data_IF_502614855775
#
_entry.id   IF_502614855775
#
_cell.length_a   1.000
_cell.length_b   1.000
_cell.length_c   1.000
_cell.angle_alpha   90.00
_cell.angle_beta   90.00
_cell.angle_gamma   90.00
#
_symmetry.space_group_name_H-M   'P 1'
#
loop_
_entity.id
_entity.type
_entity.pdbx_description
1 polymer ?
#
# COMPACT_ATOMS: atom_id res chain seq x y z
N UNK A 1 -14.06 3.60 5.45
CA UNK A 1 -13.10 4.34 4.46
C UNK A 1 -13.20 5.33 3.92
N UNK A 2 -13.55 6.91 4.77
CA UNK A 2 -13.87 7.93 3.58
C UNK A 2 -12.85 7.74 2.95
N UNK A 3 -12.57 9.28 1.67
CA UNK A 3 -11.57 9.51 0.81
C UNK A 3 -10.68 9.94 1.86
N UNK A 4 -10.64 11.18 2.57
CA UNK A 4 -9.88 11.87 3.49
C UNK A 4 -8.70 10.50 4.37
N UNK A 5 -9.71 9.57 4.51
CA UNK A 5 -9.08 8.60 5.30
C UNK A 5 -7.72 7.41 4.46
N UNK A 6 -8.40 7.51 3.38
CA UNK A 6 -7.51 7.00 2.29
C UNK A 6 -6.29 7.81 1.51
N UNK A 7 -6.22 8.82 1.42
CA UNK A 7 -5.58 9.69 1.28
C UNK A 7 -4.59 9.91 2.19
N UNK A 8 -5.07 9.89 3.53
CA UNK A 8 -3.77 10.21 4.63
C UNK A 8 -3.09 8.92 4.70
N UNK A 9 -3.74 7.53 4.74
CA UNK A 9 -3.15 6.17 5.18
C UNK A 9 -1.69 6.28 3.68
N UNK A 10 -2.29 6.98 2.42
CA UNK A 10 -1.45 6.22 1.32
C UNK A 10 -0.24 7.95 1.28
N UNK A 11 -0.68 8.99 2.05
CA UNK A 11 0.45 9.69 2.10
C UNK A 11 1.23 9.50 3.35
N UNK A 12 1.09 8.82 4.34
CA UNK A 12 1.57 7.83 5.49
C UNK A 12 2.75 7.16 4.65
N UNK A 13 2.40 6.30 4.27
CA UNK A 13 3.66 5.14 3.35
C UNK A 13 3.87 5.97 2.33
N UNK A 14 3.97 7.04 1.56
CA UNK A 14 4.66 7.80 0.72
C UNK A 14 5.49 8.68 1.64
N UNK A 15 5.51 8.85 2.46
CA UNK A 15 6.61 9.66 3.50
C UNK A 15 7.65 9.12 3.86
N UNK A 16 7.44 7.56 3.97
CA UNK A 16 9.03 6.51 4.25
C UNK A 16 8.91 5.85 3.59
N UNK A 17 8.15 5.64 2.06
CA UNK A 17 8.51 4.54 1.23
C UNK A 17 9.85 4.58 0.87
N UNK A 18 10.61 5.39 0.94
CA UNK A 18 12.53 5.51 0.09
C UNK A 18 13.21 4.59 1.21
N UNK A 19 12.59 4.61 2.28
CA UNK A 19 13.40 3.91 3.61
C UNK A 19 13.79 2.49 3.31
N UNK A 20 12.46 1.80 2.72
CA UNK A 20 12.61 0.45 2.36
C UNK A 20 13.32 0.03 0.46
N UNK A 21 12.93 1.59 -0.15
CA UNK A 21 13.10 0.93 -1.62
C UNK A 21 11.76 0.92 -2.02
N UNK A 22 10.24 1.10 -1.52
CA UNK A 22 9.45 1.32 -2.31
C UNK A 22 8.70 2.04 -2.78
N UNK A 23 8.17 1.94 -3.85
CA UNK A 23 7.56 2.84 -4.63
C UNK A 23 5.77 2.18 -4.74
N UNK A 24 5.02 3.33 -4.18
CA UNK A 24 3.80 3.26 -3.83
C UNK A 24 2.96 3.46 -5.02
N UNK A 25 2.85 3.36 -6.10
CA UNK A 25 1.84 3.81 -7.47
C UNK A 25 0.31 4.14 -7.31
N UNK A 26 -0.50 3.23 -7.01
CA UNK A 26 -1.89 4.09 -6.60
C UNK A 26 -3.05 3.25 -5.36
N UNK A 27 -3.83 3.67 -4.42
CA UNK A 27 -4.64 3.32 -3.72
C UNK A 27 -6.12 3.45 -4.58
N UNK A 28 -6.38 1.90 -4.20
CA UNK A 28 -8.36 2.09 -4.38
C UNK A 28 -8.79 1.95 -2.78
N UNK A 29 -10.04 2.23 -2.35
CA UNK A 29 -10.61 1.57 -1.66
C UNK A 29 -12.39 1.51 -2.08
N UNK A 30 -12.97 0.30 -1.27
CA UNK A 30 -14.11 0.39 -1.15
C UNK A 30 -14.56 0.05 0.11
N UNK A 31 -15.49 1.15 0.12
CA UNK A 31 -15.89 1.13 1.68
C UNK A 31 -17.34 0.25 2.08
N UNK A 32 -17.76 -0.17 1.32
CA UNK A 32 -18.82 -0.86 1.30
C UNK A 32 -18.58 -2.45 2.02
N UNK A 33 -17.59 -3.20 0.86
CA UNK A 33 -16.69 -4.36 1.65
C UNK A 33 -15.73 -3.95 2.57
N UNK A 34 -15.37 -2.62 2.68
CA UNK A 34 -14.08 -2.32 3.74
C UNK A 34 -13.08 -3.01 3.12
N UNK A 35 -12.75 -2.88 2.03
CA UNK A 35 -11.33 -3.58 1.54
C UNK A 35 -10.84 -2.13 0.93
N UNK A 36 -9.36 -2.50 1.09
CA UNK A 36 -8.37 -1.42 0.41
C UNK A 36 -7.38 -2.00 -0.47
N UNK A 37 -6.86 -1.75 -1.67
CA UNK A 37 -6.32 -2.45 -2.88
C UNK A 37 -4.76 -1.47 -2.62
N UNK A 38 -3.88 -2.03 -2.87
CA UNK A 38 -2.27 -0.75 -2.64
C UNK A 38 -1.43 -1.61 -3.94
N UNK A 39 -1.08 -1.01 -4.95
CA UNK A 39 -0.24 -1.21 -6.20
C UNK A 39 1.08 -0.63 -5.51
N UNK A 40 2.10 -1.39 -5.64
CA UNK A 40 3.48 -0.68 -5.34
C UNK A 40 4.16 -1.54 -5.88
N UNK A 41 5.76 -0.97 -6.51
CA UNK A 41 6.70 -1.32 -6.65
C UNK A 41 7.91 -1.69 -5.93
N UNK A 42 8.58 -2.95 -5.55
CA UNK A 42 9.25 -2.77 -4.17
C UNK A 42 10.17 -3.94 -4.65
N UNK A 43 11.73 -4.04 -3.64
CA UNK A 43 12.45 -5.14 -3.90
C UNK A 43 11.70 -6.54 -3.39
N UNK A 44 10.43 -6.45 -2.19
CA UNK A 44 10.01 -7.58 -1.88
C UNK A 44 8.62 -7.25 -1.43
N UNK A 45 8.15 -8.25 -1.00
CA UNK A 45 6.60 -8.04 -0.26
C UNK A 45 7.05 -7.67 1.35
N UNK A 46 8.05 -8.29 2.27
CA UNK A 46 8.18 -7.93 3.12
C UNK A 46 8.54 -5.64 3.47
N UNK A 47 9.39 -6.00 2.30
CA UNK A 47 9.84 -4.38 2.01
C UNK A 47 8.28 -3.56 2.25
N UNK A 48 7.26 -3.81 1.51
CA UNK A 48 5.88 -3.33 1.73
C UNK A 48 5.61 -3.35 2.67
N UNK A 49 5.51 -4.60 3.50
CA UNK A 49 4.78 -5.03 4.97
C UNK A 49 5.15 -3.94 6.41
N UNK A 50 6.77 -3.75 5.77
CA UNK A 50 7.43 -3.30 6.91
C UNK A 50 6.76 -1.32 6.79
N UNK A 51 6.81 -1.05 5.73
CA UNK A 51 6.03 0.82 5.71
C UNK A 51 4.57 0.32 6.33
N UNK A 52 3.89 -0.40 5.86
CA UNK A 52 2.83 -0.78 6.53
C UNK A 52 2.48 -0.81 7.68
N UNK A 53 3.33 -1.46 8.28
CA UNK A 53 3.09 -1.64 9.75
C UNK A 53 3.87 -0.71 10.64
N UNK A 54 5.22 0.80 10.04
CA UNK A 54 5.09 1.23 10.39
C UNK A 54 4.52 3.00 10.46
N UNK A 55 3.43 2.91 9.32
CA UNK A 55 2.09 3.33 9.12
C UNK A 55 1.16 3.59 9.83
N UNK A 56 0.65 2.17 10.70
CA UNK A 56 -0.09 2.23 11.07
C UNK A 56 -1.15 0.94 10.80
N UNK A 57 -1.25 0.42 9.26
CA UNK A 57 -2.23 -0.47 8.46
C UNK A 57 -1.95 -1.24 7.90
N UNK A 58 -1.08 -2.18 8.66
CA UNK A 58 -0.61 -3.44 8.50
C UNK A 58 -1.76 -4.21 6.94
N UNK A 59 -1.39 -4.88 5.98
CA UNK A 59 -2.14 -5.07 5.02
C UNK A 59 -1.86 -6.72 5.68
N UNK A 60 -3.51 -7.14 5.28
CA UNK A 60 -3.81 -8.68 5.58
C UNK A 60 -3.43 -9.75 4.41
N UNK A 61 -2.98 -9.10 3.42
CA UNK A 61 -2.27 -9.59 2.27
C UNK A 61 -1.67 -9.27 1.33
N UNK A 62 -0.59 -9.72 0.88
CA UNK A 62 0.30 -9.03 -0.32
C UNK A 62 1.15 -10.12 -1.01
N UNK A 63 0.27 -10.04 -2.03
CA UNK A 63 0.91 -10.78 -3.52
C UNK A 63 1.50 -10.36 -4.73
N UNK A 64 2.91 -10.85 -4.86
CA UNK A 64 3.72 -10.25 -6.07
C UNK A 64 2.80 -10.72 -7.35
N UNK A 65 2.97 -9.67 -8.46
CA UNK A 65 1.95 -10.01 -9.48
C UNK A 65 3.33 -9.16 -10.72
N UNK A 66 4.21 -10.35 -10.99
CA UNK A 66 5.04 -10.62 -11.66
C UNK A 66 4.60 -10.28 -13.28
N UNK A 67 3.54 -10.48 -13.69
CA UNK A 67 3.08 -10.56 -15.05
C UNK A 67 1.65 -9.68 -14.98
N UNK A 68 1.99 -8.72 -15.85
CA UNK A 68 0.80 -7.68 -16.20
C UNK A 68 0.11 -7.40 -17.58
N UNK A 69 -0.97 -7.47 -17.75
CA UNK A 69 -1.76 -6.78 -19.52
C UNK A 69 -1.97 -5.55 -19.13
N UNK A 70 -2.27 -4.40 -20.31
CA UNK A 70 -2.42 -3.67 -20.55
C UNK A 70 -3.99 -3.48 -21.43
#
# INVERSE_FOLDING_TARGET
ITADQLEQAHAADLAIQQEEGVHFQQSWADPESGTLYCLSEAPSAEAVQRIHERTGHVADEIHAVPLSAR
#
